data_IF_972102460454
#
_entry.id   IF_972102460454
#
_cell.length_a   1.000
_cell.length_b   1.000
_cell.length_c   1.000
_cell.angle_alpha   90.00
_cell.angle_beta   90.00
_cell.angle_gamma   90.00
#
_symmetry.space_group_name_H-M   'P 1'
#
loop_
_entity.id
_entity.type
_entity.pdbx_description
1 polymer ?
#
# COMPACT_ATOMS: atom_id res chain seq x y z
N UNK A 1 47.72 -15.20 -27.60
CA UNK A 1 47.10 -16.12 -27.06
C UNK A 1 46.75 -15.07 -25.58
N UNK A 2 45.15 -14.35 -26.31
CA UNK A 2 44.30 -14.67 -25.82
C UNK A 2 43.81 -12.73 -24.75
N UNK A 3 43.34 -11.29 -25.80
CA UNK A 3 42.47 -11.20 -26.22
C UNK A 3 41.12 -10.99 -25.49
N UNK A 4 40.96 -9.82 -25.23
CA UNK A 4 40.12 -8.61 -25.76
C UNK A 4 39.36 -7.35 -24.73
N UNK A 5 39.53 -6.55 -25.35
CA UNK A 5 39.75 -4.91 -24.92
C UNK A 5 37.66 -5.26 -24.96
N UNK A 6 37.41 -4.50 -23.58
CA UNK A 6 35.77 -4.37 -23.50
C UNK A 6 35.82 -2.90 -24.15
N UNK A 7 35.45 -2.62 -25.62
CA UNK A 7 34.89 -1.59 -26.44
C UNK A 7 33.51 -1.25 -26.26
N UNK A 8 33.03 0.20 -25.23
CA UNK A 8 31.87 0.65 -24.92
C UNK A 8 31.05 1.25 -26.76
N UNK A 9 30.31 0.36 -26.66
CA UNK A 9 29.19 0.18 -27.78
C UNK A 9 28.27 0.70 -27.87
N UNK A 10 28.19 2.37 -27.69
CA UNK A 10 27.29 3.18 -28.37
C UNK A 10 26.42 2.85 -29.21
N UNK A 11 24.99 2.52 -29.67
CA UNK A 11 24.77 2.58 -31.17
C UNK A 11 22.84 3.56 -30.86
N UNK A 12 23.08 4.15 -31.64
CA UNK A 12 21.57 5.31 -31.48
C UNK A 12 20.59 4.76 -32.25
N UNK A 13 19.52 4.70 -32.03
CA UNK A 13 18.55 4.66 -32.62
C UNK A 13 17.88 5.90 -32.70
N UNK A 14 17.25 6.20 -34.01
CA UNK A 14 16.35 7.59 -34.41
C UNK A 14 15.04 7.53 -33.41
N UNK A 15 14.98 8.24 -32.73
CA UNK A 15 13.80 8.87 -32.44
C UNK A 15 13.82 9.79 -31.21
N UNK A 16 14.98 9.93 -30.58
CA UNK A 16 15.15 11.43 -29.44
C UNK A 16 15.00 11.24 -28.23
N UNK A 17 14.06 10.17 -27.48
CA UNK A 17 13.66 10.01 -26.05
C UNK A 17 14.82 9.76 -25.48
N UNK A 18 15.61 10.46 -24.64
CA UNK A 18 16.39 9.81 -23.78
C UNK A 18 15.39 8.91 -22.78
N UNK A 19 15.21 7.95 -22.59
CA UNK A 19 14.24 6.86 -21.51
C UNK A 19 15.61 6.66 -20.04
N UNK A 20 15.83 7.60 -19.27
CA UNK A 20 16.53 7.35 -18.47
C UNK A 20 15.41 6.26 -17.75
N UNK A 21 16.52 4.73 -17.84
CA UNK A 21 15.74 3.73 -17.21
C UNK A 21 15.86 4.23 -15.87
N UNK A 22 15.32 4.49 -14.96
CA UNK A 22 14.62 4.63 -13.42
C UNK A 22 14.88 2.80 -12.78
N UNK A 23 16.26 2.83 -12.37
CA UNK A 23 16.02 1.75 -11.35
C UNK A 23 15.33 2.32 -10.25
N UNK A 24 14.80 1.16 -10.03
CA UNK A 24 13.59 1.74 -8.84
C UNK A 24 14.18 2.46 -7.72
N UNK A 25 15.34 2.04 -7.33
CA UNK A 25 16.30 2.61 -6.07
C UNK A 25 16.30 4.28 -6.20
N UNK A 26 16.09 4.84 -7.20
CA UNK A 26 16.04 6.70 -7.69
C UNK A 26 14.58 7.29 -7.15
N UNK A 27 13.71 6.53 -6.60
CA UNK A 27 12.44 7.45 -6.17
C UNK A 27 12.53 7.51 -4.76
N UNK A 28 13.20 6.62 -4.06
CA UNK A 28 13.18 6.12 -2.34
C UNK A 28 13.39 7.31 -1.55
N UNK A 29 14.07 8.51 -1.71
CA UNK A 29 14.16 9.41 -0.58
C UNK A 29 13.52 10.17 -0.36
N UNK A 30 12.80 10.89 -1.06
CA UNK A 30 11.80 12.36 -0.58
C UNK A 30 10.45 11.68 -1.02
N UNK A 31 9.32 11.89 -0.33
CA UNK A 31 8.21 12.57 -0.34
C UNK A 31 8.25 13.63 0.52
N UNK A 32 8.06 15.18 -0.30
CA UNK A 32 8.13 16.58 0.96
C UNK A 32 6.41 16.27 1.39
N UNK A 33 7.27 16.59 2.80
CA UNK A 33 6.29 17.06 3.33
C UNK A 33 6.37 16.73 4.88
N UNK A 34 7.26 17.33 5.89
CA UNK A 34 7.45 18.70 6.98
C UNK A 34 8.62 19.24 7.02
N UNK A 35 8.78 20.32 6.81
CA UNK A 35 10.29 20.77 6.44
C UNK A 35 10.80 20.91 7.57
N UNK A 36 10.71 20.34 8.81
CA UNK A 36 11.48 20.98 9.91
C UNK A 36 11.51 19.34 11.13
N UNK A 37 11.04 18.50 10.80
CA UNK A 37 11.61 17.29 11.20
C UNK A 37 13.15 16.73 11.24
N UNK A 38 14.20 16.71 11.94
CA UNK A 38 15.32 16.19 12.77
C UNK A 38 15.51 15.14 11.76
N UNK A 39 16.88 14.57 11.42
CA UNK A 39 16.93 13.09 11.00
C UNK A 39 16.86 12.19 11.82
N UNK A 40 16.24 10.93 11.50
CA UNK A 40 15.92 9.56 12.50
C UNK A 40 16.95 9.64 13.37
N UNK A 41 18.13 10.05 13.17
CA UNK A 41 19.17 9.48 14.38
C UNK A 41 18.98 10.92 15.34
N UNK A 42 18.18 11.78 15.21
CA UNK A 42 18.45 13.12 16.08
C UNK A 42 17.36 13.66 17.49
N UNK A 43 16.31 12.87 16.91
CA UNK A 43 15.02 12.75 17.63
C UNK A 43 14.41 11.53 18.70
N UNK A 44 15.45 10.78 19.13
CA UNK A 44 15.56 9.76 20.32
C UNK A 44 15.77 9.92 21.78
N UNK A 45 14.53 10.46 22.56
CA UNK A 45 14.71 10.42 23.86
C UNK A 45 14.46 8.82 24.43
N UNK A 46 15.62 8.90 25.31
CA UNK A 46 15.44 7.60 26.45
C UNK A 46 14.61 7.69 28.20
N UNK A 47 13.74 6.89 28.33
CA UNK A 47 12.90 7.13 29.32
C UNK A 47 13.56 5.90 30.52
N UNK A 48 14.45 6.36 31.15
CA UNK A 48 15.25 5.88 32.48
C UNK A 48 14.44 4.98 33.08
N UNK A 49 13.11 5.15 33.44
CA UNK A 49 12.46 4.69 34.21
C UNK A 49 11.49 3.10 34.02
N UNK A 50 11.13 3.17 32.44
CA UNK A 50 10.63 2.27 32.01
C UNK A 50 11.62 1.96 31.05
N UNK A 51 13.11 2.05 31.11
CA UNK A 51 13.82 1.20 29.83
C UNK A 51 13.03 1.72 28.55
N UNK A 52 12.58 2.85 27.81
CA UNK A 52 11.63 2.81 26.49
C UNK A 52 12.35 3.70 25.85
N UNK A 53 12.06 3.90 25.01
CA UNK A 53 12.27 5.16 23.60
C UNK A 53 10.85 5.85 23.30
N UNK A 54 11.00 7.51 24.02
CA UNK A 54 9.88 7.83 23.57
C UNK A 54 9.96 8.87 22.21
N UNK A 55 9.06 8.79 21.08
CA UNK A 55 8.76 9.94 20.49
C UNK A 55 8.53 11.14 20.54
N UNK A 56 9.13 12.16 20.30
CA UNK A 56 8.92 13.39 20.91
C UNK A 56 7.88 13.99 20.00
N UNK A 57 6.94 13.43 18.89
CA UNK A 57 6.37 13.98 17.96
C UNK A 57 4.94 13.62 18.64
N UNK A 58 4.34 12.41 18.80
CA UNK A 58 3.74 11.76 19.14
C UNK A 58 3.92 10.80 20.43
N UNK A 59 2.78 9.88 20.64
CA UNK A 59 2.92 8.58 22.20
C UNK A 59 3.31 7.78 21.77
N UNK A 60 3.85 7.76 20.89
CA UNK A 60 4.41 6.39 20.56
C UNK A 60 5.65 6.29 21.34
N UNK A 61 5.75 5.13 22.21
CA UNK A 61 6.69 4.25 22.73
C UNK A 61 7.47 3.30 22.46
N UNK A 62 8.68 3.15 21.89
CA UNK A 62 9.07 2.09 21.51
C UNK A 62 10.21 1.18 22.82
N UNK A 63 9.96 -0.15 22.69
CA UNK A 63 11.44 -0.78 23.55
C UNK A 63 12.86 -0.87 23.39
N UNK A 64 12.70 -0.88 21.69
CA UNK A 64 14.32 -0.37 21.39
C UNK A 64 14.32 0.86 21.03
N UNK A 65 15.61 1.56 20.82
CA UNK A 65 16.05 2.53 19.97
C UNK A 65 16.10 2.37 18.52
N UNK A 66 16.29 0.92 17.90
CA UNK A 66 15.88 0.51 16.28
C UNK A 66 14.63 0.81 16.14
N UNK A 67 13.17 0.37 16.56
CA UNK A 67 11.96 0.33 17.41
C UNK A 67 11.63 1.86 16.81
N UNK A 68 11.88 2.73 17.84
CA UNK A 68 11.78 4.46 17.66
C UNK A 68 12.56 5.01 16.45
N UNK A 69 13.83 4.55 15.93
CA UNK A 69 14.15 5.01 14.55
C UNK A 69 13.28 4.71 13.92
N UNK A 70 12.66 3.18 13.31
CA UNK A 70 11.35 3.14 12.68
C UNK A 70 10.69 3.85 12.46
N UNK A 71 10.21 4.30 13.39
CA UNK A 71 8.63 5.00 14.08
C UNK A 71 9.02 6.12 13.35
N UNK A 72 10.05 6.57 13.48
CA UNK A 72 10.54 8.10 13.54
C UNK A 72 9.91 8.98 11.89
N UNK A 73 10.53 7.45 11.03
CA UNK A 73 10.15 7.20 9.48
C UNK A 73 8.32 7.69 9.22
N UNK A 74 7.75 6.86 10.16
CA UNK A 74 6.18 7.66 9.73
C UNK A 74 5.95 9.60 9.98
N UNK A 75 7.10 9.87 10.69
CA UNK A 75 6.90 11.37 10.31
C UNK A 75 7.61 12.04 9.43
N UNK A 76 8.67 11.65 9.03
CA UNK A 76 9.54 12.23 7.91
C UNK A 76 9.24 11.85 6.59
N UNK A 77 8.62 10.46 6.52
CA UNK A 77 8.51 9.79 5.11
C UNK A 77 9.53 8.87 4.57
N UNK A 78 10.93 8.73 5.35
CA UNK A 78 11.54 8.46 4.48
C UNK A 78 11.26 6.48 4.76
N UNK A 79 11.86 5.99 3.14
CA UNK A 79 11.46 4.77 2.39
C UNK A 79 12.49 4.03 2.14
N UNK A 80 13.72 4.30 2.64
CA UNK A 80 15.40 3.36 2.43
C UNK A 80 15.13 2.09 1.40
N UNK A 81 14.03 1.18 1.55
CA UNK A 81 14.38 -0.39 1.42
C UNK A 81 13.27 -0.36 0.23
N UNK A 82 13.91 -0.01 -1.61
CA UNK A 82 13.47 0.12 -2.77
C UNK A 82 13.41 -1.21 -2.85
N UNK A 83 11.74 -1.79 -3.51
CA UNK A 83 11.16 -3.19 -4.00
C UNK A 83 12.13 -3.03 -5.27
N UNK A 84 13.15 -3.79 -6.27
CA UNK A 84 13.81 -4.22 -7.29
C UNK A 84 12.55 -4.60 -8.81
N UNK A 85 11.36 -4.41 -8.49
CA UNK A 85 10.53 -5.12 -9.68
C UNK A 85 9.44 -3.89 -9.59
N UNK A 86 9.28 -3.00 -8.74
CA UNK A 86 8.35 -1.98 -8.79
C UNK A 86 8.68 -0.51 -8.30
N UNK A 87 8.10 0.37 -8.18
CA UNK A 87 8.25 1.78 -7.93
C UNK A 87 7.85 1.93 -6.31
N UNK A 88 8.01 1.04 -5.66
CA UNK A 88 7.34 0.71 -4.18
C UNK A 88 8.63 0.81 -3.28
N UNK A 89 8.58 1.70 -2.19
CA UNK A 89 9.65 1.67 -1.50
C UNK A 89 8.67 1.60 0.14
N UNK A 90 9.49 1.01 0.97
CA UNK A 90 9.27 0.84 2.02
C UNK A 90 9.99 0.96 3.45
N UNK A 91 9.61 1.52 4.95
CA UNK A 91 10.45 2.03 5.79
C UNK A 91 11.02 1.09 6.69
N UNK A 92 10.62 -0.75 5.76
CA UNK A 92 11.55 -1.05 6.58
C UNK A 92 11.94 -2.72 5.85
N UNK A 93 13.22 -3.08 5.72
CA UNK A 93 13.22 -4.49 5.44
C UNK A 93 12.16 -5.53 5.33
N UNK A 94 11.84 -6.02 6.56
CA UNK A 94 10.59 -6.51 6.53
C UNK A 94 9.57 -6.37 6.01
N UNK A 95 9.07 -5.07 6.03
CA UNK A 95 8.01 -4.16 4.94
C UNK A 95 8.29 -4.98 3.74
N UNK A 96 9.17 -4.75 3.23
CA UNK A 96 9.57 -4.82 1.78
C UNK A 96 9.88 -6.29 1.50
N UNK A 97 10.51 -7.02 2.31
CA UNK A 97 10.43 -8.56 2.17
C UNK A 97 8.76 -9.17 2.28
N UNK A 98 7.79 -8.55 3.05
CA UNK A 98 6.43 -8.84 2.47
C UNK A 98 5.36 -8.54 1.69
N UNK A 99 6.04 -7.00 0.78
CA UNK A 99 6.17 -6.56 -0.42
C UNK A 99 6.11 -7.66 -1.19
N UNK A 100 7.12 -7.64 -1.68
CA UNK A 100 7.90 -8.91 -2.42
C UNK A 100 7.10 -10.05 -3.15
N UNK A 101 6.30 -10.74 -2.10
CA UNK A 101 5.16 -11.73 -2.06
C UNK A 101 3.67 -11.43 -3.34
N UNK A 102 3.85 -10.11 -3.44
CA UNK A 102 2.76 -9.93 -4.51
C UNK A 102 3.92 -10.23 -6.05
N UNK A 103 4.91 -10.04 -5.92
CA UNK A 103 5.62 -10.35 -7.17
C UNK A 103 5.67 -11.41 -7.31
N UNK A 104 6.43 -12.51 -6.25
CA UNK A 104 6.73 -13.70 -6.37
C UNK A 104 5.23 -14.93 -6.09
N UNK A 105 4.34 -14.31 -5.69
CA UNK A 105 2.91 -15.27 -5.23
C UNK A 105 3.16 -15.86 -4.42
N UNK A 106 4.10 -16.16 -3.55
CA UNK A 106 4.23 -16.77 -2.02
C UNK A 106 2.70 -15.87 -1.56
N UNK A 107 2.25 -17.42 -0.53
CA UNK A 107 1.04 -16.88 0.04
C UNK A 107 1.06 -17.94 0.90
N UNK A 108 2.10 -17.59 2.40
CA UNK A 108 2.41 -18.64 3.59
C UNK A 108 1.87 -19.09 4.42
N UNK A 109 0.55 -18.36 4.65
CA UNK A 109 -1.08 -18.52 5.12
C UNK A 109 -1.70 -19.42 4.91
N UNK A 110 -2.33 -20.25 5.01
CA UNK A 110 -3.47 -21.24 4.70
C UNK A 110 -4.71 -21.34 5.49
N UNK A 111 -5.49 -21.12 5.04
CA UNK A 111 -6.50 -22.11 5.57
C UNK A 111 -7.16 -23.24 5.95
N UNK A 112 -7.11 -23.54 7.63
CA UNK A 112 -7.51 -24.87 7.53
C UNK A 112 -8.97 -25.47 7.42
N UNK A 113 -10.12 -24.62 7.03
CA UNK A 113 -11.59 -25.18 6.63
C UNK A 113 -11.78 -25.00 5.01
N UNK A 114 -10.75 -24.56 4.14
CA UNK A 114 -10.72 -24.64 3.02
C UNK A 114 -9.39 -24.30 2.12
N UNK A 115 -9.79 -23.97 0.54
CA UNK A 115 -8.57 -23.97 -0.02
C UNK A 115 -7.82 -22.57 0.07
N UNK A 116 -8.02 -21.73 0.88
CA UNK A 116 -7.73 -20.16 0.61
C UNK A 116 -6.22 -19.94 1.06
N UNK A 117 -5.59 -19.05 0.70
CA UNK A 117 -4.49 -19.10 0.74
C UNK A 117 -4.25 -17.50 1.01
N UNK A 118 -3.57 -16.78 1.67
CA UNK A 118 -2.87 -15.61 1.74
C UNK A 118 -1.50 -15.02 1.79
N UNK A 119 -0.75 -14.24 1.82
CA UNK A 119 0.53 -13.37 1.84
C UNK A 119 0.54 -12.36 3.33
N UNK A 120 -0.59 -12.28 3.67
CA UNK A 120 -0.25 -11.69 5.02
C UNK A 120 -1.15 -12.98 6.28
N UNK A 121 -0.45 -12.69 7.27
CA UNK A 121 -1.47 -13.38 8.22
C UNK A 121 -2.69 -12.72 8.77
N UNK A 122 -2.63 -11.40 8.74
CA UNK A 122 -4.00 -10.45 8.92
C UNK A 122 -5.11 -10.62 7.91
N UNK A 123 -4.88 -11.12 6.34
CA UNK A 123 -5.92 -11.47 5.82
C UNK A 123 -6.46 -12.85 5.79
N UNK A 124 -5.67 -13.75 6.41
CA UNK A 124 -5.94 -14.95 6.85
C UNK A 124 -6.83 -15.02 7.88
N UNK A 125 -6.67 -14.48 8.85
CA UNK A 125 -7.82 -13.83 10.44
C UNK A 125 -8.56 -13.00 9.64
N UNK A 126 -8.62 -11.84 9.04
CA UNK A 126 -10.12 -11.30 8.64
C UNK A 126 -10.68 -12.82 7.84
N UNK A 127 -9.79 -13.06 6.88
CA UNK A 127 -10.95 -14.47 6.43
C UNK A 127 -11.08 -15.71 7.32
N UNK A 128 -11.13 -16.02 8.14
CA UNK A 128 -11.39 -16.99 9.20
C UNK A 128 -13.02 -16.52 9.39
N UNK A 129 -13.46 -15.27 9.74
CA UNK A 129 -14.70 -14.65 9.94
C UNK A 129 -15.87 -15.03 8.69
N UNK A 130 -15.53 -15.79 8.09
CA UNK A 130 -16.62 -16.36 7.10
C UNK A 130 -16.61 -17.51 7.23
N UNK A 131 -15.69 -18.16 8.32
CA UNK A 131 -16.41 -19.59 8.87
C UNK A 131 -16.52 -19.66 10.27
N UNK A 132 -16.20 -18.42 10.95
CA UNK A 132 -16.72 -18.45 11.99
C UNK A 132 -17.84 -17.71 12.64
N UNK A 133 -18.02 -16.97 10.95
CA UNK A 133 -19.59 -16.02 11.02
C UNK A 133 -19.64 -14.66 11.80
N UNK A 134 -18.44 -14.47 12.57
CA UNK A 134 -17.94 -13.05 13.31
C UNK A 134 -18.31 -11.88 12.33
N UNK A 135 -18.96 -10.73 13.06
CA UNK A 135 -19.53 -10.07 12.54
C UNK A 135 -18.80 -8.48 13.25
N UNK A 136 -17.95 -8.43 13.32
CA UNK A 136 -17.45 -6.98 14.44
C UNK A 136 -17.77 -5.89 13.96
N UNK A 137 -18.08 -5.51 12.71
CA UNK A 137 -18.53 -4.24 12.09
C UNK A 137 -19.99 -3.97 12.16
N UNK A 138 -20.21 -3.66 13.34
CA UNK A 138 -21.72 -2.65 13.25
C UNK A 138 -22.24 -1.67 13.05
N UNK A 139 -22.88 -1.20 12.16
CA UNK A 139 -23.90 -0.09 12.18
C UNK A 139 -24.59 0.98 13.33
N UNK A 140 -24.23 1.78 13.56
CA UNK A 140 -24.48 2.28 14.65
C UNK A 140 -26.29 3.57 14.34
N UNK A 141 -26.70 3.25 13.24
CA UNK A 141 -27.97 3.60 12.64
C UNK A 141 -28.95 2.36 12.23
N UNK A 142 -29.01 1.32 12.54
CA UNK A 142 -29.50 0.01 12.19
C UNK A 142 -29.09 -1.53 12.39
N UNK A 143 -29.67 -2.63 12.49
CA UNK A 143 -28.86 -3.73 12.83
C UNK A 143 -28.09 -4.59 11.95
N UNK A 144 -27.67 -3.67 10.63
CA UNK A 144 -26.85 -4.04 9.82
C UNK A 144 -25.17 -4.65 10.67
N UNK A 145 -24.77 -5.72 10.65
CA UNK A 145 -23.36 -6.26 10.78
C UNK A 145 -22.43 -7.12 10.04
N UNK A 146 -21.25 -6.26 9.40
CA UNK A 146 -20.54 -7.36 8.77
C UNK A 146 -19.14 -7.66 9.27
N UNK A 147 -18.47 -8.77 8.40
CA UNK A 147 -17.54 -9.59 8.72
C UNK A 147 -16.21 -8.35 8.48
N UNK A 148 -16.49 -7.55 7.66
CA UNK A 148 -15.29 -6.33 7.01
C UNK A 148 -15.49 -5.00 7.21
N UNK A 149 -14.85 -4.17 7.66
CA UNK A 149 -15.08 -2.48 7.85
C UNK A 149 -15.20 -1.95 6.34
N UNK A 150 -15.01 -2.48 5.19
CA UNK A 150 -15.15 -1.55 4.10
C UNK A 150 -16.78 -2.09 3.51
N UNK A 151 -16.94 -2.98 4.02
CA UNK A 151 -18.48 -3.46 3.87
C UNK A 151 -19.75 -2.60 4.46
N UNK A 152 -19.05 -2.26 5.76
CA UNK A 152 -19.91 -1.22 6.84
C UNK A 152 -19.70 0.59 6.23
N UNK A 153 -18.69 0.55 5.70
CA UNK A 153 -18.60 2.03 4.63
C UNK A 153 -19.28 1.70 3.42
N UNK A 154 -19.67 1.09 3.01
CA UNK A 154 -20.34 1.07 2.11
C UNK A 154 -21.87 1.24 2.46
N UNK A 155 -22.23 0.12 3.27
CA UNK A 155 -23.52 0.37 3.93
C UNK A 155 -23.83 1.89 4.17
N UNK A 156 -22.96 2.53 5.22
CA UNK A 156 -23.93 4.03 5.80
C UNK A 156 -23.57 4.95 4.66
N UNK A 157 -23.75 4.33 3.54
CA UNK A 157 -24.17 5.35 1.93
C UNK A 157 -25.67 5.23 1.76
N UNK A 158 -26.10 4.59 2.31
CA UNK A 158 -27.74 4.04 2.48
C UNK A 158 -28.61 5.18 3.21
N UNK A 159 -27.44 5.31 4.89
CA UNK A 159 -27.95 6.19 5.68
C UNK A 159 -28.00 8.08 5.18
N UNK A 160 -27.16 8.04 4.36
CA UNK A 160 -26.61 9.39 3.99
C UNK A 160 -26.79 9.89 2.06
N UNK A 161 -27.29 8.48 2.01
CA UNK A 161 -27.92 8.82 0.21
C UNK A 161 -26.38 9.27 -0.72
N UNK A 162 -25.27 9.13 -0.34
CA UNK A 162 -24.56 10.10 -1.23
C UNK A 162 -23.69 8.49 -1.64
N UNK A 163 -23.82 8.84 -3.10
CA UNK A 163 -23.65 8.11 -4.11
C UNK A 163 -21.92 8.61 -4.85
N UNK A 164 -20.74 8.40 -4.25
CA UNK A 164 -19.79 8.67 -4.30
C UNK A 164 -19.11 8.85 -5.44
N UNK A 165 -19.17 7.41 -6.62
CA UNK A 165 -18.66 7.37 -7.77
C UNK A 165 -20.08 8.07 -8.80
N UNK A 166 -19.45 8.85 -9.39
CA UNK A 166 -20.36 9.66 -10.67
C UNK A 166 -19.62 9.12 -12.30
N UNK A 167 -20.23 8.82 -12.77
CA UNK A 167 -20.13 9.13 -14.37
C UNK A 167 -19.70 10.81 -14.70
N UNK A 168 -18.90 10.66 -15.11
CA UNK A 168 -18.20 11.78 -16.61
C UNK A 168 -19.09 12.23 -17.74
N UNK A 169 -19.88 11.45 -18.34
CA UNK A 169 -20.85 11.62 -19.49
C UNK A 169 -21.99 11.86 -18.89
N UNK A 170 -22.23 11.29 -18.01
CA UNK A 170 -23.56 11.68 -17.75
C UNK A 170 -23.68 11.94 -15.95
N UNK A 171 -25.34 12.17 -15.81
CA UNK A 171 -25.59 12.13 -14.42
C UNK A 171 -26.19 10.90 -13.56
N UNK A 172 -25.44 10.18 -13.97
CA UNK A 172 -25.45 8.38 -13.52
C UNK A 172 -24.46 8.31 -12.01
N UNK A 173 -24.72 7.91 -11.13
CA UNK A 173 -23.65 8.18 -9.58
C UNK A 173 -24.41 6.42 -9.34
N UNK A 174 -22.87 5.78 -8.44
CA UNK A 174 -23.57 4.71 -7.69
C UNK A 174 -22.50 4.86 -6.57
N UNK A 175 -22.93 3.43 -5.85
CA UNK A 175 -22.34 3.33 -4.54
C UNK A 175 -21.27 2.46 -4.25
N UNK A 176 -20.77 1.87 -5.74
CA UNK A 176 -19.18 1.04 -6.05
C UNK A 176 -18.89 1.27 -7.14
N UNK A 177 -17.66 1.52 -7.50
CA UNK A 177 -16.83 1.65 -8.77
C UNK A 177 -16.97 0.15 -9.63
N UNK A 178 -17.53 -0.56 -9.17
CA UNK A 178 -18.35 -1.72 -10.01
C UNK A 178 -19.55 -1.67 -10.94
N UNK A 179 -20.39 -1.10 -10.09
CA UNK A 179 -21.26 -0.49 -10.80
C UNK A 179 -20.78 0.81 -11.79
N UNK A 180 -20.45 2.04 -11.88
CA UNK A 180 -20.01 2.93 -12.35
C UNK A 180 -19.24 1.83 -13.73
N UNK A 181 -18.57 1.41 -13.26
CA UNK A 181 -17.43 0.57 -14.86
C UNK A 181 -18.85 -0.06 -15.55
N UNK A 182 -19.13 -1.20 -15.17
CA UNK A 182 -20.33 -1.63 -15.47
C UNK A 182 -21.47 -0.57 -16.88
N UNK A 183 -21.95 0.43 -15.44
CA UNK A 183 -22.46 1.50 -16.60
C UNK A 183 -22.07 2.11 -17.77
N UNK A 184 -20.59 2.39 -17.19
CA UNK A 184 -19.69 2.92 -18.61
C UNK A 184 -19.16 1.99 -19.74
N UNK A 185 -19.49 1.09 -19.48
CA UNK A 185 -19.44 -0.40 -20.38
C UNK A 185 -20.04 -0.44 -21.12
N UNK A 186 -21.98 -0.49 -20.45
CA UNK A 186 -22.85 -0.43 -21.48
C UNK A 186 -23.69 0.80 -22.44
N UNK A 187 -23.47 2.17 -21.36
CA UNK A 187 -23.71 2.65 -21.89
C UNK A 187 -22.96 3.88 -22.56
N UNK A 188 -21.51 3.94 -22.62
CA UNK A 188 -20.08 4.93 -23.09
C UNK A 188 -19.62 3.95 -24.07
N UNK A 189 -19.73 2.57 -24.16
CA UNK A 189 -18.65 2.10 -25.18
C UNK A 189 -19.12 2.04 -26.24
N UNK A 190 -18.62 3.28 -27.00
CA UNK A 190 -17.83 3.19 -28.20
C UNK A 190 -16.66 2.87 -28.07
N UNK A 191 -16.32 1.86 -29.00
CA UNK A 191 -14.46 1.93 -28.97
C UNK A 191 -13.55 1.82 -27.74
N UNK A 192 -13.08 0.65 -27.35
CA UNK A 192 -11.69 0.11 -26.91
C UNK A 192 -11.18 -0.85 -28.05
N UNK A 193 -10.70 -0.73 -28.96
CA UNK A 193 -10.62 -1.63 -29.93
C UNK A 193 -9.50 -0.65 -30.52
N UNK A 194 -8.42 -0.08 -29.99
CA UNK A 194 -7.16 -0.12 -31.33
C UNK A 194 -5.86 0.17 -30.59
N UNK A 195 -4.67 -0.30 -30.80
CA UNK A 195 -4.30 -1.44 -31.23
C UNK A 195 -2.90 -2.09 -30.98
#
# INVERSE_FOLDING_TARGET
MDDSTAADHLTPDSEGVVIREVNGSDLCFRSPQVANIPSSSETISFMKESNSFACQHCEYIGSTSSNLKRHLRTHTGERPYACKTCTYCAASASDLKKHSRIHTGERPYFCHLCEYTANHASQLKSHMRIHTGERPYVCNLCDYATAFSYNLKKHSFIHTGVKPYTCDSCSYASLTTSQLKKHVLKHHQSLIITG
#
